data_IF_713704345157
#
_entry.id   IF_713704345157
#
_cell.length_a   1.000
_cell.length_b   1.000
_cell.length_c   1.000
_cell.angle_alpha   90.00
_cell.angle_beta   90.00
_cell.angle_gamma   90.00
#
_symmetry.space_group_name_H-M   'P 1'
#
loop_
_entity.id
_entity.type
_entity.pdbx_description
1 polymer ?
#
# COMPACT_ATOMS: atom_id res chain seq x y z
N UNK A 1 -19.82 0.47 4.17
CA UNK A 1 -18.42 -0.04 3.92
C UNK A 1 -17.72 0.66 3.36
N UNK A 2 -16.48 1.12 3.48
CA UNK A 2 -15.20 1.62 3.67
C UNK A 2 -14.76 1.16 1.92
N UNK A 3 -14.47 1.64 1.18
CA UNK A 3 -13.85 1.16 0.00
C UNK A 3 -12.70 2.42 -0.39
N UNK A 4 -11.50 1.32 -0.11
CA UNK A 4 -10.16 1.89 -0.88
C UNK A 4 -9.41 1.10 -1.88
N UNK A 5 -8.40 1.82 -2.81
CA UNK A 5 -7.97 1.42 -3.94
C UNK A 5 -6.27 1.52 -3.28
N UNK A 6 -5.48 0.34 -4.19
CA UNK A 6 -4.00 0.27 -3.83
C UNK A 6 -3.45 0.26 -5.46
N UNK A 7 -2.51 0.79 -5.00
CA UNK A 7 -1.36 0.94 -6.11
C UNK A 7 0.07 0.34 -5.49
N UNK A 8 0.68 -0.53 -5.99
CA UNK A 8 2.09 -1.01 -5.44
C UNK A 8 2.73 -1.75 -6.63
N UNK A 9 3.60 -0.31 -7.16
CA UNK A 9 4.51 -1.02 -8.07
C UNK A 9 5.96 -0.07 -7.86
N UNK A 10 7.18 -0.38 -9.14
CA UNK A 10 8.00 0.48 -9.06
C UNK A 10 8.06 1.19 -9.85
N UNK A 11 8.11 2.61 -9.66
CA UNK A 11 8.38 3.77 -10.70
C UNK A 11 10.08 4.22 -11.05
N UNK A 12 10.10 4.65 -12.01
CA UNK A 12 11.25 4.73 -12.33
C UNK A 12 12.69 5.71 -11.55
N UNK A 13 12.22 5.88 -10.24
CA UNK A 13 12.97 6.02 -9.15
C UNK A 13 13.74 5.39 -8.44
N UNK A 14 14.89 6.00 -7.77
CA UNK A 14 16.18 5.35 -6.97
C UNK A 14 16.74 6.27 -5.93
N UNK A 15 16.91 5.52 -5.29
CA UNK A 15 17.28 6.01 -3.29
C UNK A 15 18.55 7.16 -4.09
N UNK A 16 18.69 7.53 -2.91
CA UNK A 16 20.43 8.14 -2.85
C UNK A 16 21.71 7.14 -3.17
N UNK A 17 21.13 5.92 -2.92
CA UNK A 17 22.26 4.72 -2.93
C UNK A 17 22.37 4.59 -4.51
N UNK A 18 21.04 4.98 -5.12
CA UNK A 18 20.97 4.04 -6.82
C UNK A 18 20.40 2.72 -6.33
N UNK A 19 19.48 2.42 -5.78
CA UNK A 19 18.81 1.26 -5.63
C UNK A 19 17.56 1.65 -5.85
N UNK A 20 16.97 0.72 -7.01
CA UNK A 20 15.33 0.92 -7.31
C UNK A 20 14.33 1.05 -5.96
N UNK A 21 13.51 2.28 -6.21
CA UNK A 21 12.31 2.22 -5.11
C UNK A 21 11.46 1.52 -5.84
N UNK A 22 10.53 0.83 -4.69
CA UNK A 22 9.13 0.57 -4.90
C UNK A 22 8.57 2.26 -4.27
N UNK A 23 6.86 2.12 -4.55
CA UNK A 23 5.64 2.92 -4.12
C UNK A 23 4.82 2.07 -3.66
N UNK A 24 4.03 2.28 -2.38
CA UNK A 24 2.81 1.70 -2.32
C UNK A 24 2.11 3.05 -2.23
N UNK A 25 0.99 3.50 -3.16
CA UNK A 25 -0.38 3.93 -3.28
C UNK A 25 -1.61 3.67 -2.60
N UNK A 26 -2.39 4.69 -1.39
CA UNK A 26 -3.45 4.32 -1.05
C UNK A 26 -4.30 5.18 -1.13
N UNK A 27 -5.72 5.46 -1.48
CA UNK A 27 -6.41 6.61 -1.62
C UNK A 27 -7.92 5.82 -1.04
N UNK A 28 -9.14 6.83 -0.64
CA UNK A 28 -10.29 6.58 -0.31
C UNK A 28 -11.29 6.38 -1.44
N UNK A 29 -11.88 6.02 -1.84
CA UNK A 29 -12.93 5.66 -3.13
C UNK A 29 -13.65 7.19 -3.32
N UNK A 30 -13.51 7.99 -2.15
CA UNK A 30 -14.23 9.85 -3.12
C UNK A 30 -12.43 10.35 -3.40
N UNK A 31 -11.69 10.01 -2.75
CA UNK A 31 -10.39 10.94 -2.79
C UNK A 31 -9.96 11.96 -1.61
N UNK A 32 -11.43 11.91 -0.14
CA UNK A 32 -11.14 12.67 0.66
C UNK A 32 -9.91 12.48 1.54
N UNK A 33 -9.10 11.06 1.04
CA UNK A 33 -8.13 10.32 1.94
C UNK A 33 -6.85 10.03 0.88
N UNK A 34 -5.94 10.48 0.71
CA UNK A 34 -4.24 9.51 0.04
C UNK A 34 -3.10 9.42 0.98
N UNK A 35 -2.59 8.37 0.70
CA UNK A 35 -1.21 8.07 1.40
C UNK A 35 -0.22 7.53 0.29
N UNK A 36 1.00 7.89 0.57
CA UNK A 36 1.80 7.66 -0.33
C UNK A 36 3.60 7.29 0.35
N UNK A 37 4.04 6.23 0.58
CA UNK A 37 5.03 5.33 0.58
C UNK A 37 6.24 5.01 -0.18
N UNK A 38 7.58 4.81 -0.11
CA UNK A 38 8.86 4.72 -0.64
C UNK A 38 9.53 3.84 -0.18
N UNK A 39 9.83 2.92 -0.61
CA UNK A 39 10.92 1.37 -0.20
C UNK A 39 11.97 0.85 -1.04
N UNK A 40 12.94 1.22 -0.81
CA UNK A 40 14.02 0.41 -1.67
C UNK A 40 13.40 -0.95 -1.96
N UNK A 41 13.88 -1.53 -3.23
CA UNK A 41 13.48 -2.83 -3.80
C UNK A 41 13.56 -4.13 -2.52
N UNK A 42 14.73 -3.68 -2.12
CA UNK A 42 15.16 -4.78 -0.88
C UNK A 42 14.53 -5.38 0.38
N UNK A 43 13.44 -4.57 0.63
CA UNK A 43 12.99 -4.00 1.81
C UNK A 43 11.20 -4.17 1.19
N UNK A 44 10.93 -4.14 -0.07
CA UNK A 44 9.20 -4.53 -0.16
C UNK A 44 8.92 -5.81 0.19
N UNK A 45 8.66 -6.21 1.34
CA UNK A 45 7.76 -7.03 2.17
C UNK A 45 6.18 -7.20 2.56
N UNK A 46 6.02 -8.38 2.90
CA UNK A 46 4.61 -8.46 3.75
C UNK A 46 4.42 -7.42 4.88
N UNK A 47 5.64 -7.33 5.85
CA UNK A 47 5.37 -7.20 7.09
C UNK A 47 5.83 -5.38 6.22
N UNK A 48 6.92 -4.91 5.47
CA UNK A 48 6.40 -3.28 5.16
C UNK A 48 5.22 -2.97 4.91
N UNK A 49 4.91 -3.63 4.01
CA UNK A 49 2.96 -3.59 3.03
C UNK A 49 2.11 -3.20 4.15
N UNK A 50 2.12 -4.50 5.23
CA UNK A 50 0.90 -4.35 6.28
C UNK A 50 1.32 -2.88 7.21
N UNK A 51 2.66 -2.65 7.43
CA UNK A 51 2.87 -1.11 8.48
C UNK A 51 2.26 -0.16 7.79
N UNK A 52 2.34 -0.25 6.46
CA UNK A 52 1.88 1.05 5.27
C UNK A 52 0.52 1.15 5.60
N UNK A 53 0.14 0.03 5.02
CA UNK A 53 -1.59 0.33 5.39
C UNK A 53 -2.36 0.57 6.64
N UNK A 54 -1.46 -0.41 7.49
CA UNK A 54 -1.78 0.27 9.13
C UNK A 54 -1.38 1.71 9.47
N UNK A 55 -0.29 2.60 9.04
CA UNK A 55 -0.26 3.23 9.11
C UNK A 55 -1.06 4.63 8.34
N UNK A 56 -1.49 4.37 6.83
CA UNK A 56 -2.70 4.72 6.70
C UNK A 56 -4.07 4.94 7.39
N UNK A 57 -4.43 3.91 7.86
CA UNK A 57 -5.46 3.58 8.49
C UNK A 57 -5.89 4.21 9.74
N UNK A 58 -4.21 4.40 10.24
CA UNK A 58 -4.33 5.48 11.76
C UNK A 58 -4.27 7.33 11.18
N UNK A 59 -3.83 7.41 9.99
CA UNK A 59 -3.67 8.63 9.04
C UNK A 59 -5.32 9.37 9.26
N UNK A 60 -5.77 8.26 8.29
CA UNK A 60 -7.52 8.61 8.01
C UNK A 60 -8.76 8.56 9.17
N UNK A 61 -7.90 8.32 9.83
CA UNK A 61 -8.74 7.85 11.34
C UNK A 61 -9.71 6.89 11.18
N UNK A 62 -9.79 6.16 10.33
CA UNK A 62 -10.95 5.02 9.44
C UNK A 62 -9.52 3.54 9.02
N UNK A 63 -10.48 2.42 8.80
CA UNK A 63 -9.92 1.66 7.91
C UNK A 63 -11.31 1.02 7.08
N UNK A 64 -10.73 0.88 5.71
CA UNK A 64 -11.71 0.19 4.32
C UNK A 64 -12.33 -1.48 5.17
N UNK A 65 -12.68 -1.62 4.78
CA UNK A 65 -13.31 -3.07 4.78
C UNK A 65 -13.13 -4.00 3.48
N UNK A 66 -12.28 -3.47 2.51
CA UNK A 66 -11.79 -3.56 1.16
C UNK A 66 -10.79 -2.86 0.83
N UNK A 67 -9.82 -3.39 0.45
CA UNK A 67 -9.07 -2.52 -0.58
C UNK A 67 -8.85 -3.37 -2.23
N UNK A 68 -9.21 -2.55 -3.24
CA UNK A 68 -9.23 -2.96 -4.55
C UNK A 68 -7.71 -2.77 -4.92
N UNK A 69 -7.09 -3.31 -5.73
CA UNK A 69 -5.98 -3.18 -6.38
C UNK A 69 -5.73 -3.02 -7.52
N UNK A 70 -4.94 -2.04 -8.30
CA UNK A 70 -5.00 -1.39 -9.57
C UNK A 70 -4.19 -3.06 -10.01
N UNK A 71 -3.02 -3.74 -9.95
CA UNK A 71 -2.32 -4.52 -10.73
C UNK A 71 -1.91 -5.74 -10.25
N UNK A 72 -2.65 -6.56 -10.56
CA UNK A 72 -2.54 -7.66 -10.53
C UNK A 72 -1.44 -8.77 -9.68
N UNK A 73 -0.50 -8.26 -10.54
CA UNK A 73 0.45 -8.90 -10.31
C UNK A 73 1.03 -8.38 -8.17
N UNK A 74 0.24 -7.41 -8.09
CA UNK A 74 0.77 -7.39 -6.61
C UNK A 74 -0.14 -8.09 -5.49
N UNK A 75 -1.47 -8.28 -6.33
CA UNK A 75 -2.85 -8.74 -5.75
C UNK A 75 -1.87 -9.52 -4.47
N UNK A 76 -1.31 -10.70 -4.91
CA UNK A 76 -0.55 -11.54 -3.53
C UNK A 76 -0.31 -11.31 -2.60
N UNK A 77 0.68 -10.21 -2.78
CA UNK A 77 1.56 -9.45 -1.72
C UNK A 77 0.76 -8.80 -0.66
N UNK A 78 -0.25 -7.99 -1.58
CA UNK A 78 -1.30 -7.04 -0.48
C UNK A 78 -2.46 -7.39 -0.04
N UNK A 79 -3.22 -8.76 -0.54
CA UNK A 79 -3.97 -9.60 0.30
C UNK A 79 -3.14 -10.38 1.39
N UNK A 80 -2.21 -11.23 1.40
CA UNK A 80 -1.33 -11.49 2.39
C UNK A 80 -0.71 -10.32 3.27
N UNK A 81 -0.87 -9.19 2.80
CA UNK A 81 -0.59 -7.98 4.23
C UNK A 81 -1.56 -7.50 4.49
N UNK A 82 -3.05 -7.75 4.13
CA UNK A 82 -4.68 -7.27 4.67
C UNK A 82 -5.13 -8.36 5.61
N UNK A 83 -4.89 -9.74 5.51
CA UNK A 83 -5.13 -10.56 6.57
C UNK A 83 -5.40 -10.08 7.50
N UNK A 84 -3.94 -10.04 8.69
CA UNK A 84 -3.69 -10.00 9.80
C UNK A 84 -4.66 -7.83 9.92
N UNK A 85 -4.94 -7.33 9.41
CA UNK A 85 -5.72 -6.67 9.65
C UNK A 85 -7.37 -6.36 9.18
N UNK A 86 -7.71 -7.69 8.90
CA UNK A 86 -8.75 -7.89 8.41
C UNK A 86 -9.60 -7.45 7.22
N UNK A 87 -8.86 -6.59 6.67
CA UNK A 87 -9.05 -5.93 5.43
C UNK A 87 -9.18 -7.06 4.46
N UNK A 88 -10.14 -7.38 3.55
CA UNK A 88 -10.35 -7.84 2.41
C UNK A 88 -9.72 -7.27 1.34
#
# INVERSE_FOLDING_TARGET
MTLWQADLHRPPLVSDSGAPLWEILLCSADFGFSYGATVPQAAVTKAWVTEQITTATQKAGTAPSQIQVFRPQALSLLTTACEPLGIA
#
